data_IF_042954722077
#
_entry.id   IF_042954722077
#
_cell.length_a   1.000
_cell.length_b   1.000
_cell.length_c   1.000
_cell.angle_alpha   90.00
_cell.angle_beta   90.00
_cell.angle_gamma   90.00
#
_symmetry.space_group_name_H-M   'P 1'
#
loop_
_entity.id
_entity.type
_entity.pdbx_description
1 polymer ?
#
# COMPACT_ATOMS: atom_id res chain seq x y z
N UNK A 1 14.96 -25.41 -29.91
CA UNK A 1 13.09 -25.85 -30.17
C UNK A 1 12.53 -26.48 -29.03
N UNK A 2 12.21 -26.22 -27.54
CA UNK A 2 10.40 -26.15 -27.51
C UNK A 2 10.17 -25.71 -26.49
N UNK A 3 9.60 -24.64 -26.61
CA UNK A 3 8.42 -23.50 -24.93
C UNK A 3 8.22 -24.70 -24.18
N UNK A 4 8.09 -24.31 -23.45
CA UNK A 4 7.28 -24.59 -21.93
C UNK A 4 7.02 -23.69 -21.37
N UNK A 5 6.06 -22.73 -21.51
CA UNK A 5 4.71 -23.10 -21.26
C UNK A 5 4.06 -22.12 -20.16
N UNK A 6 3.71 -21.08 -20.58
CA UNK A 6 3.11 -20.36 -19.52
C UNK A 6 1.83 -20.29 -19.13
N UNK A 7 1.44 -21.59 -19.11
CA UNK A 7 -0.42 -22.30 -18.80
C UNK A 7 -0.37 -22.71 -17.47
N UNK A 8 1.40 -22.82 -16.77
CA UNK A 8 0.98 -23.71 -15.62
C UNK A 8 0.73 -22.65 -14.31
N UNK A 9 0.62 -21.50 -14.02
CA UNK A 9 0.83 -20.57 -13.66
C UNK A 9 -0.27 -20.02 -13.02
N UNK A 10 -1.59 -20.15 -13.96
CA UNK A 10 -2.67 -20.37 -13.73
C UNK A 10 -3.52 -21.03 -12.84
N UNK A 11 -3.10 -22.24 -12.70
CA UNK A 11 -3.30 -23.97 -12.23
C UNK A 11 -2.78 -23.46 -10.84
N UNK A 12 -1.80 -23.01 -10.39
CA UNK A 12 -1.03 -23.39 -8.88
C UNK A 12 -1.86 -22.36 -8.27
N UNK A 13 -2.59 -21.19 -8.88
CA UNK A 13 -3.27 -19.96 -7.98
C UNK A 13 -4.83 -20.91 -7.01
N UNK A 14 -5.61 -22.12 -8.14
CA UNK A 14 -6.52 -22.60 -7.38
C UNK A 14 -5.91 -23.40 -5.81
N UNK A 15 -5.98 -22.16 -5.38
CA UNK A 15 -5.78 -22.74 -3.66
C UNK A 15 -7.23 -22.92 -3.55
N UNK A 16 -7.88 -24.50 -3.89
CA UNK A 16 -8.72 -25.19 -2.63
C UNK A 16 -9.95 -24.66 -2.45
N UNK A 17 -10.50 -24.47 -4.07
CA UNK A 17 -12.27 -24.63 -3.50
C UNK A 17 -12.48 -26.08 -3.79
N UNK A 18 -12.48 -27.21 -2.92
CA UNK A 18 -12.79 -28.75 -3.32
C UNK A 18 -14.13 -29.12 -2.26
N UNK A 19 -15.19 -29.41 -2.58
CA UNK A 19 -15.92 -30.12 -1.80
C UNK A 19 -16.04 -31.16 -1.11
N UNK A 20 -16.27 -30.66 0.31
CA UNK A 20 -17.20 -31.39 1.15
C UNK A 20 -16.02 -32.34 2.09
N UNK A 21 -15.86 -32.25 3.35
CA UNK A 21 -15.84 -32.97 4.21
C UNK A 21 -16.10 -32.74 5.73
N UNK A 22 -17.52 -32.62 6.46
CA UNK A 22 -17.77 -32.23 7.94
C UNK A 22 -17.52 -33.54 8.44
N UNK A 23 -15.87 -33.11 8.94
CA UNK A 23 -15.97 -33.90 9.89
C UNK A 23 -16.05 -33.58 11.37
N UNK A 24 -17.40 -34.51 11.54
CA UNK A 24 -18.17 -34.48 12.71
C UNK A 24 -17.09 -35.46 13.86
N UNK A 25 -16.89 -35.65 14.86
CA UNK A 25 -16.10 -36.81 16.16
C UNK A 25 -17.52 -37.43 16.20
N UNK A 26 -16.59 -38.64 15.81
CA UNK A 26 -17.25 -39.90 15.96
C UNK A 26 -18.01 -40.22 17.12
N UNK A 27 -18.56 -38.91 18.36
CA UNK A 27 -18.98 -39.35 19.74
C UNK A 27 -20.07 -38.54 20.46
N UNK A 28 -20.50 -38.52 19.88
CA UNK A 28 -21.95 -37.63 19.97
C UNK A 28 -23.24 -38.81 19.86
N UNK A 29 -23.76 -38.51 20.93
CA UNK A 29 -25.06 -39.73 21.29
C UNK A 29 -26.03 -38.52 20.25
N UNK A 30 -27.58 -39.77 19.88
CA UNK A 30 -28.52 -39.53 19.34
C UNK A 30 -29.49 -38.65 19.90
N UNK A 31 -29.26 -38.22 20.99
CA UNK A 31 -29.90 -36.88 21.91
C UNK A 31 -29.29 -35.47 21.55
N UNK A 32 -28.58 -35.40 21.56
CA UNK A 32 -27.63 -34.03 21.19
C UNK A 32 -27.90 -33.34 19.84
N UNK A 33 -28.43 -34.10 19.03
CA UNK A 33 -28.57 -34.14 17.69
C UNK A 33 -30.00 -33.12 17.03
N UNK A 34 -30.57 -33.77 18.06
CA UNK A 34 -32.35 -33.41 18.24
C UNK A 34 -32.89 -32.04 18.99
N UNK A 35 -31.97 -31.81 19.78
CA UNK A 35 -32.01 -30.45 20.70
C UNK A 35 -31.42 -29.40 19.64
N UNK A 36 -30.28 -29.21 19.09
CA UNK A 36 -29.49 -28.59 18.37
C UNK A 36 -30.75 -28.40 16.89
N UNK A 37 -31.44 -29.18 16.22
CA UNK A 37 -32.58 -28.87 15.29
C UNK A 37 -33.68 -28.11 15.88
N UNK A 38 -33.72 -28.01 17.00
CA UNK A 38 -34.84 -27.88 17.36
C UNK A 38 -35.11 -26.25 17.61
N UNK A 39 -33.74 -25.89 18.77
CA UNK A 39 -33.45 -24.42 19.00
C UNK A 39 -33.23 -23.68 17.36
N UNK A 40 -33.01 -23.99 15.85
CA UNK A 40 -33.38 -23.57 14.79
C UNK A 40 -34.45 -23.12 14.67
N UNK A 41 -36.11 -23.25 15.03
CA UNK A 41 -36.92 -22.93 14.66
C UNK A 41 -37.97 -22.06 15.45
N UNK A 42 -37.34 -21.35 16.56
CA UNK A 42 -37.70 -20.37 17.29
C UNK A 42 -37.50 -19.43 17.20
N UNK A 43 -36.49 -18.93 16.50
CA UNK A 43 -35.92 -17.29 15.87
C UNK A 43 -36.46 -16.75 14.95
N UNK A 44 -37.58 -17.39 14.32
CA UNK A 44 -37.95 -17.36 12.68
C UNK A 44 -39.11 -16.45 12.93
N UNK A 45 -39.25 -15.03 13.60
CA UNK A 45 -40.29 -14.29 13.63
C UNK A 45 -39.52 -12.94 13.83
N UNK A 46 -40.10 -12.10 13.39
CA UNK A 46 -39.99 -10.49 13.20
C UNK A 46 -38.48 -10.01 13.12
N UNK A 47 -37.41 -9.94 11.73
CA UNK A 47 -36.98 -9.37 11.38
C UNK A 47 -37.36 -8.82 9.89
N UNK A 48 -37.45 -7.88 9.33
CA UNK A 48 -37.27 -7.72 7.99
C UNK A 48 -36.55 -7.73 7.04
N UNK A 49 -36.38 -8.29 5.83
CA UNK A 49 -35.56 -9.11 4.88
C UNK A 49 -34.51 -8.16 4.95
N UNK A 50 -33.18 -8.46 5.33
CA UNK A 50 -31.99 -7.44 5.01
C UNK A 50 -32.30 -6.97 3.49
N UNK A 51 -31.87 -6.20 2.92
CA UNK A 51 -31.81 -5.67 1.55
C UNK A 51 -30.75 -6.25 0.91
N UNK A 52 -30.68 -7.02 0.12
CA UNK A 52 -29.91 -7.86 -0.59
C UNK A 52 -28.42 -6.93 -0.54
N UNK A 53 -27.40 -7.27 -0.26
CA UNK A 53 -26.35 -6.71 -0.79
C UNK A 53 -25.82 -6.43 -1.87
N UNK A 54 -25.55 -5.03 -2.27
CA UNK A 54 -26.04 -4.57 -4.22
C UNK A 54 -25.13 -5.89 -4.37
N UNK A 55 -24.96 -6.29 -4.97
CA UNK A 55 -24.95 -7.42 -6.45
C UNK A 55 -23.56 -7.05 -6.43
N UNK A 56 -22.24 -7.63 -6.10
CA UNK A 56 -20.94 -8.07 -6.74
C UNK A 56 -20.50 -7.49 -7.94
N UNK A 57 -20.69 -6.57 -8.14
CA UNK A 57 -20.61 -6.13 -9.94
C UNK A 57 -19.10 -6.72 -9.69
N UNK A 58 -19.00 -8.16 -10.92
CA UNK A 58 -17.74 -8.30 -11.64
C UNK A 58 -17.31 -7.58 -12.08
N UNK A 59 -15.65 -7.58 -11.76
CA UNK A 59 -15.32 -6.08 -12.47
C UNK A 59 -14.94 -5.75 -13.78
N UNK A 60 -15.54 -7.06 -14.52
CA UNK A 60 -16.34 -7.12 -15.89
C UNK A 60 -17.17 -6.44 -16.39
N UNK A 61 -18.14 -6.40 -15.30
CA UNK A 61 -19.38 -5.28 -16.21
C UNK A 61 -19.15 -4.02 -15.71
N UNK A 62 -18.76 -3.79 -14.26
CA UNK A 62 -17.58 -2.36 -14.29
C UNK A 62 -17.05 -1.88 -14.98
N UNK A 63 -16.13 -2.17 -15.97
CA UNK A 63 -15.59 -2.22 -16.76
C UNK A 63 -15.87 -1.81 -18.32
N UNK A 64 -16.73 -3.09 -18.80
CA UNK A 64 -17.70 -2.70 -19.70
C UNK A 64 -18.50 -1.52 -20.01
N UNK A 65 -19.28 -1.18 -18.54
CA UNK A 65 -19.83 0.36 -18.27
C UNK A 65 -18.72 1.55 -18.58
N UNK A 66 -17.59 1.39 -18.15
CA UNK A 66 -16.30 2.22 -18.67
C UNK A 66 -16.41 2.55 -19.13
N UNK A 67 -15.69 1.83 -20.63
CA UNK A 67 -15.81 1.43 -21.74
C UNK A 67 -16.71 2.13 -22.93
N UNK A 68 -18.21 2.16 -22.12
CA UNK A 68 -19.10 2.49 -23.30
C UNK A 68 -19.64 4.07 -22.34
N UNK A 69 -19.01 4.09 -21.49
CA UNK A 69 -19.15 5.74 -21.00
C UNK A 69 -17.86 6.75 -21.02
N UNK A 70 -17.11 6.17 -21.86
CA UNK A 70 -15.59 7.02 -22.23
C UNK A 70 -14.82 7.32 -20.85
N UNK A 71 -15.27 6.72 -19.85
CA UNK A 71 -15.03 6.81 -18.82
C UNK A 71 -13.28 6.65 -18.08
N UNK A 72 -12.12 6.84 -18.61
CA UNK A 72 -10.89 5.87 -18.47
C UNK A 72 -10.14 7.20 -17.12
N UNK A 73 -10.30 8.14 -16.82
CA UNK A 73 -10.15 8.44 -15.23
C UNK A 73 -10.54 7.17 -14.11
N UNK A 74 -11.51 6.84 -14.46
CA UNK A 74 -12.57 6.23 -13.21
C UNK A 74 -11.66 5.03 -12.85
N UNK A 75 -10.87 3.89 -13.88
CA UNK A 75 -10.41 3.22 -12.95
C UNK A 75 -9.39 3.08 -12.26
N UNK A 76 -8.78 4.68 -12.38
CA UNK A 76 -7.57 4.89 -11.19
C UNK A 76 -8.36 4.72 -10.24
N UNK A 77 -9.11 5.86 -10.09
CA UNK A 77 -9.87 6.60 -8.85
C UNK A 77 -10.59 5.32 -8.35
N UNK A 78 -11.44 4.34 -8.82
CA UNK A 78 -11.89 3.13 -8.45
C UNK A 78 -11.00 2.20 -7.84
N UNK A 79 -9.57 2.12 -8.31
CA UNK A 79 -8.46 1.47 -7.55
C UNK A 79 -7.58 1.98 -6.61
N UNK A 80 -8.06 3.27 -6.46
CA UNK A 80 -7.61 3.86 -5.35
C UNK A 80 -8.52 3.84 -3.96
N UNK A 81 -9.31 3.93 -4.56
CA UNK A 81 -10.93 3.74 -3.24
C UNK A 81 -11.25 2.44 -3.25
N UNK A 82 -11.00 1.20 -3.98
CA UNK A 82 -11.06 -0.27 -3.04
C UNK A 82 -9.64 -0.34 -2.33
N UNK A 83 -8.61 0.74 -2.60
CA UNK A 83 -7.14 0.10 -1.88
C UNK A 83 -7.74 0.63 -0.45
N UNK A 84 -8.77 2.23 -0.42
CA UNK A 84 -8.57 3.18 0.73
C UNK A 84 -9.55 2.34 1.63
N UNK A 85 -10.80 1.27 1.06
CA UNK A 85 -11.96 0.62 1.53
C UNK A 85 -11.08 -1.10 2.56
N UNK A 86 -9.65 -1.16 1.87
CA UNK A 86 -9.29 -2.44 2.66
C UNK A 86 -9.39 -3.67 1.47
N UNK A 87 -10.31 -3.55 0.55
CA UNK A 87 -11.02 -4.41 -0.46
C UNK A 87 -9.88 -4.94 -1.33
N UNK A 88 -8.82 -5.87 -0.57
CA UNK A 88 -7.19 -5.97 -1.57
C UNK A 88 -7.40 -6.78 -2.96
N UNK A 89 -8.54 -7.78 -2.51
CA UNK A 89 -8.75 -8.79 -3.40
C UNK A 89 -9.25 -7.82 -4.82
N UNK A 90 -10.33 -7.30 -4.53
CA UNK A 90 -10.81 -6.47 -5.64
C UNK A 90 -9.80 -5.62 -6.03
N UNK A 91 -9.14 -4.90 -5.64
CA UNK A 91 -8.08 -4.08 -6.27
C UNK A 91 -7.53 -4.71 -6.97
N UNK A 92 -6.96 -6.01 -6.77
CA UNK A 92 -5.62 -7.05 -7.15
C UNK A 92 -6.34 -7.40 -8.43
N UNK A 93 -7.84 -7.92 -8.45
CA UNK A 93 -8.52 -8.20 -9.68
C UNK A 93 -9.00 -7.22 -10.89
N UNK A 94 -9.14 -5.71 -10.28
CA UNK A 94 -9.10 -4.62 -11.16
C UNK A 94 -7.95 -4.20 -11.66
N UNK A 95 -6.73 -4.43 -10.84
CA UNK A 95 -5.28 -4.28 -11.43
C UNK A 95 -5.00 -4.98 -12.62
N UNK A 96 -5.45 -6.36 -12.42
CA UNK A 96 -5.34 -7.66 -13.72
C UNK A 96 -5.74 -7.31 -15.16
N UNK A 97 -6.80 -6.93 -14.82
CA UNK A 97 -7.70 -6.41 -15.56
C UNK A 97 -7.42 -5.36 -16.82
N UNK A 98 -6.88 -3.96 -15.75
CA UNK A 98 -6.26 -3.23 -16.32
C UNK A 98 -4.98 -3.45 -17.14
N UNK A 99 -4.27 -4.11 -16.80
CA UNK A 99 -2.95 -4.52 -17.33
C UNK A 99 -3.76 -5.46 -18.65
N UNK A 100 -4.05 -6.10 -18.72
CA UNK A 100 -4.43 -7.22 -20.00
C UNK A 100 -4.68 -6.27 -20.84
N UNK A 101 -5.78 -5.33 -20.51
CA UNK A 101 -6.59 -3.98 -21.40
C UNK A 101 -5.58 -3.24 -22.25
N UNK A 102 -4.13 -2.74 -21.79
CA UNK A 102 -3.64 -1.86 -21.83
C UNK A 102 -4.28 -0.89 -22.33
N UNK A 103 -5.32 -0.27 -21.41
CA UNK A 103 -5.23 0.98 -21.64
C UNK A 103 -4.83 1.95 -20.53
N UNK A 104 -3.93 2.08 -19.51
CA UNK A 104 -3.51 2.60 -18.65
C UNK A 104 -1.79 2.00 -18.56
N UNK A 105 -0.81 3.20 -18.21
CA UNK A 105 0.64 3.12 -18.37
C UNK A 105 0.61 2.12 -17.25
N UNK A 106 0.93 0.96 -17.16
CA UNK A 106 1.32 -0.38 -16.12
C UNK A 106 1.96 0.38 -14.81
N UNK A 107 3.02 1.33 -14.95
CA UNK A 107 3.63 2.37 -13.97
C UNK A 107 2.77 2.92 -13.06
N UNK A 108 1.34 3.77 -13.49
CA UNK A 108 0.71 4.48 -12.85
C UNK A 108 -0.38 3.58 -12.17
N UNK A 109 -0.77 2.13 -12.38
CA UNK A 109 -1.43 1.37 -12.29
C UNK A 109 -0.86 0.40 -11.20
N UNK A 110 0.47 0.32 -10.95
CA UNK A 110 1.23 -0.32 -9.50
C UNK A 110 1.77 0.50 -8.20
N UNK A 111 1.55 1.93 -8.82
CA UNK A 111 1.87 3.00 -8.64
C UNK A 111 0.66 3.31 -7.58
N UNK A 112 -0.54 3.36 -8.06
CA UNK A 112 -1.99 3.67 -7.13
C UNK A 112 -2.07 2.37 -6.17
N UNK A 113 -2.06 1.01 -7.27
CA UNK A 113 -2.28 -0.13 -5.74
C UNK A 113 -0.96 0.06 -4.20
N UNK A 114 0.18 0.36 -4.76
CA UNK A 114 1.08 0.61 -3.90
C UNK A 114 0.83 1.52 -2.76
N UNK A 115 0.39 2.58 -2.94
CA UNK A 115 -0.43 4.30 -2.46
C UNK A 115 -1.69 3.43 -1.62
N UNK A 116 -2.46 2.60 -2.52
CA UNK A 116 -3.56 2.11 -1.81
C UNK A 116 -3.32 1.27 -0.46
N UNK A 117 -2.15 -0.13 -0.57
CA UNK A 117 -1.84 -0.80 0.18
C UNK A 117 -1.01 0.33 1.56
N UNK A 118 -0.18 0.81 1.16
CA UNK A 118 0.20 2.17 1.79
C UNK A 118 -0.76 2.86 2.83
N UNK A 119 -1.43 3.31 2.03
CA UNK A 119 -2.71 3.85 3.37
C UNK A 119 -3.26 3.25 3.68
N UNK A 120 -3.71 1.72 3.67
CA UNK A 120 -4.28 0.98 4.82
C UNK A 120 -3.41 0.14 5.66
N UNK A 121 -2.33 0.91 5.67
CA UNK A 121 -0.95 -0.17 6.61
C UNK A 121 -0.62 -1.41 6.27
N UNK A 122 -0.88 -1.66 5.00
CA UNK A 122 -0.47 -2.99 4.87
C UNK A 122 0.74 -2.98 3.86
N UNK A 123 1.83 -2.64 4.77
CA UNK A 123 3.21 -1.98 4.06
C UNK A 123 4.09 -3.34 3.40
N UNK A 124 3.80 -4.74 3.74
CA UNK A 124 4.50 -5.55 3.45
C UNK A 124 3.63 -6.26 2.24
N UNK A 125 2.59 -5.77 1.59
CA UNK A 125 2.17 -5.79 0.22
C UNK A 125 2.06 -4.86 0.02
N UNK A 126 2.22 -3.78 0.10
CA UNK A 126 2.51 -2.49 -0.75
C UNK A 126 4.02 -2.55 -0.99
N UNK A 127 5.33 -3.43 -0.20
CA UNK A 127 6.63 -3.49 -0.25
C UNK A 127 6.65 -4.55 -1.97
N UNK A 128 5.57 -5.75 -1.47
CA UNK A 128 5.73 -7.03 -2.63
C UNK A 128 5.45 -6.56 -3.86
N UNK A 129 4.28 -5.37 -4.29
CA UNK A 129 3.85 -5.10 -5.45
C UNK A 129 5.07 -4.09 -5.94
N UNK A 130 5.56 -3.19 -4.90
CA UNK A 130 6.72 -2.54 -5.58
C UNK A 130 7.85 -3.39 -6.57
N UNK A 131 8.39 -4.36 -5.78
CA UNK A 131 9.34 -5.48 -6.14
C UNK A 131 8.56 -6.30 -7.31
N UNK A 132 7.14 -6.50 -7.32
CA UNK A 132 6.45 -7.21 -8.33
C UNK A 132 6.93 -6.60 -9.32
N UNK A 133 6.88 -5.40 -9.43
CA UNK A 133 6.55 -3.71 -10.64
C UNK A 133 8.25 -4.06 -11.28
N UNK A 134 8.66 -3.75 -10.25
CA UNK A 134 10.41 -4.20 -10.98
C UNK A 134 10.86 -5.15 -11.66
N UNK A 135 10.68 -6.59 -11.09
CA UNK A 135 10.67 -8.26 -11.40
C UNK A 135 9.63 -8.29 -12.95
N UNK A 136 8.95 -7.66 -13.09
CA UNK A 136 8.42 -6.90 -14.37
C UNK A 136 8.87 -5.99 -15.25
N UNK A 137 10.25 -5.95 -15.20
CA UNK A 137 11.06 -4.92 -15.97
C UNK A 137 10.36 -3.59 -16.16
N UNK A 138 9.22 -3.23 -15.32
CA UNK A 138 8.42 -1.56 -15.33
C UNK A 138 9.36 -0.84 -14.59
N UNK A 139 10.21 0.02 -14.72
CA UNK A 139 10.92 0.78 -13.93
C UNK A 139 9.92 1.56 -12.77
N UNK A 140 10.28 1.57 -11.85
CA UNK A 140 9.46 2.62 -10.61
C UNK A 140 10.11 4.15 -10.97
N UNK A 141 9.14 5.00 -11.39
CA UNK A 141 9.32 6.52 -11.16
C UNK A 141 9.32 7.67 -9.63
N UNK A 142 9.88 8.40 -9.76
CA UNK A 142 10.08 8.65 -8.22
C UNK A 142 9.10 9.58 -7.64
N UNK A 143 7.45 9.28 -8.20
CA UNK A 143 6.41 9.31 -7.17
C UNK A 143 5.93 7.86 -7.33
N UNK A 144 6.59 6.68 -7.57
CA UNK A 144 6.30 5.37 -7.25
C UNK A 144 7.12 4.96 -5.57
N UNK A 145 8.33 5.68 -6.05
CA UNK A 145 9.12 5.57 -4.94
C UNK A 145 8.71 6.50 -3.48
N UNK A 146 8.22 7.18 -3.95
CA UNK A 146 7.83 8.54 -2.97
C UNK A 146 6.66 8.12 -2.24
N UNK A 147 5.78 7.45 -2.76
CA UNK A 147 4.53 6.66 -2.24
C UNK A 147 5.13 5.73 -1.14
N UNK A 148 5.97 4.99 -1.65
CA UNK A 148 5.98 3.39 -0.70
C UNK A 148 6.68 3.82 0.73
N UNK A 149 8.15 4.86 0.29
CA UNK A 149 8.99 5.79 1.65
C UNK A 149 7.96 6.36 2.01
N UNK A 150 6.87 7.06 1.83
CA UNK A 150 5.59 7.61 2.47
C UNK A 150 5.25 7.14 3.31
N UNK A 151 4.54 6.04 3.18
CA UNK A 151 3.81 4.75 3.53
C UNK A 151 4.52 3.92 4.55
N UNK A 152 6.02 3.93 4.15
CA UNK A 152 6.69 3.04 5.15
C UNK A 152 7.22 3.60 6.25
N UNK A 153 7.60 5.04 6.38
CA UNK A 153 8.10 5.89 7.41
C UNK A 153 7.20 6.38 8.49
N UNK A 154 5.54 6.28 7.96
CA UNK A 154 4.48 6.93 8.53
C UNK A 154 3.88 5.51 9.51
N UNK A 155 4.23 4.57 8.80
CA UNK A 155 4.25 3.10 10.05
C UNK A 155 5.58 2.56 10.72
N UNK A 156 6.02 3.38 10.90
CA UNK A 156 7.56 3.38 11.39
C UNK A 156 8.69 2.03 11.56
N UNK A 157 8.20 1.95 9.81
CA UNK A 157 9.60 1.41 9.00
C UNK A 157 10.52 1.93 8.80
N UNK A 158 11.38 2.72 9.46
CA UNK A 158 12.12 3.66 9.14
C UNK A 158 13.14 3.36 8.04
N UNK A 159 13.67 1.94 8.40
CA UNK A 159 14.87 1.24 8.29
C UNK A 159 14.91 0.97 6.75
N UNK A 160 13.37 0.77 6.02
CA UNK A 160 13.07 0.05 4.91
C UNK A 160 13.09 1.29 4.46
N UNK A 161 12.10 1.99 4.92
CA UNK A 161 11.95 3.50 4.41
C UNK A 161 13.36 4.48 3.33
N UNK A 162 14.16 4.12 4.52
CA UNK A 162 15.93 4.39 4.24
C UNK A 162 16.36 3.41 3.04
N UNK A 163 16.35 2.86 2.85
CA UNK A 163 16.63 1.28 1.99
C UNK A 163 15.81 1.74 0.43
N UNK A 164 14.63 2.21 0.69
CA UNK A 164 13.97 2.32 -0.90
C UNK A 164 14.01 3.85 -1.18
N UNK A 165 14.79 4.40 -0.12
CA UNK A 165 15.61 5.95 -0.21
C UNK A 165 16.57 6.15 -1.37
N UNK A 166 17.77 5.29 -0.70
CA UNK A 166 18.84 4.32 -1.03
C UNK A 166 18.44 3.76 -2.83
N UNK A 167 17.63 3.20 -2.94
CA UNK A 167 17.58 2.46 -3.79
C UNK A 167 16.67 3.39 -5.53
N UNK A 168 16.18 4.68 -4.53
CA UNK A 168 16.02 5.76 -5.71
C UNK A 168 16.60 6.60 -6.06
N UNK A 169 17.69 6.90 -4.99
CA UNK A 169 18.83 7.57 -5.10
C UNK A 169 19.85 6.86 -6.49
N UNK A 170 19.93 5.55 -6.22
CA UNK A 170 20.48 4.47 -7.51
C UNK A 170 20.07 4.27 -8.83
N UNK A 171 18.54 4.64 -8.68
CA UNK A 171 17.79 4.70 -9.75
C UNK A 171 17.95 6.29 -10.19
N UNK A 172 18.41 7.29 -10.14
CA UNK A 172 18.52 8.63 -10.32
C UNK A 172 17.65 9.12 -10.48
N UNK A 173 16.60 9.23 -9.01
CA UNK A 173 15.75 10.10 -8.65
C UNK A 173 15.87 10.30 -7.25
N UNK A 174 15.58 11.53 -7.39
CA UNK A 174 15.83 12.25 -5.73
C UNK A 174 14.53 12.63 -5.03
N UNK A 175 14.56 12.33 -3.51
CA UNK A 175 13.52 12.25 -2.97
C UNK A 175 12.67 13.90 -2.33
N UNK A 176 11.50 14.10 -3.05
CA UNK A 176 11.14 15.65 -2.88
C UNK A 176 11.56 15.94 -1.49
N UNK A 177 11.22 17.16 -0.91
CA UNK A 177 11.01 18.16 0.17
C UNK A 177 10.40 17.18 1.70
N UNK A 178 9.03 16.67 0.77
CA UNK A 178 8.15 16.58 1.98
C UNK A 178 8.22 14.70 2.53
N UNK A 179 8.98 14.24 1.54
CA UNK A 179 9.32 12.72 1.52
C UNK A 179 10.59 12.81 2.70
N UNK A 180 11.56 13.32 2.32
CA UNK A 180 12.93 13.80 3.03
C UNK A 180 12.54 14.31 4.51
N UNK A 181 12.19 15.52 4.75
CA UNK A 181 11.43 15.88 5.79
C UNK A 181 11.09 15.05 6.65
N UNK A 182 9.50 14.32 6.52
CA UNK A 182 9.43 13.05 6.58
C UNK A 182 9.77 11.81 7.40
N UNK A 183 10.54 11.69 6.54
CA UNK A 183 11.79 10.62 6.64
C UNK A 183 12.55 11.10 8.04
N UNK A 184 13.14 12.23 8.13
CA UNK A 184 14.09 12.16 9.06
C UNK A 184 13.17 12.95 10.32
N UNK A 185 12.00 13.59 10.48
CA UNK A 185 11.12 13.23 11.55
C UNK A 185 10.72 12.27 12.19
N UNK A 186 10.23 11.34 11.52
CA UNK A 186 11.00 9.42 12.18
C UNK A 186 11.46 9.47 12.63
N UNK A 187 13.03 9.65 11.97
CA UNK A 187 14.14 9.24 12.83
C UNK A 187 14.01 9.74 13.89
N UNK A 188 13.82 11.48 14.06
CA UNK A 188 13.81 11.98 15.23
C UNK A 188 13.36 11.46 15.73
N UNK A 189 11.93 11.29 16.15
CA UNK A 189 10.63 10.78 17.11
C UNK A 189 11.21 9.39 17.60
N UNK A 190 11.64 8.37 16.52
CA UNK A 190 11.83 7.14 17.13
C UNK A 190 13.05 6.45 17.55
N UNK A 191 14.14 6.85 16.73
CA UNK A 191 15.63 7.12 17.19
C UNK A 191 16.66 8.09 17.67
N UNK A 192 15.85 9.27 17.72
CA UNK A 192 16.46 10.58 18.11
C UNK A 192 17.71 11.21 17.30
N UNK A 193 17.89 12.45 17.47
CA UNK A 193 18.43 13.44 16.84
C UNK A 193 19.99 13.06 16.00
N UNK A 194 20.66 11.78 16.98
CA UNK A 194 21.83 11.25 16.64
C UNK A 194 21.85 10.88 15.46
N UNK A 195 20.41 9.76 14.90
CA UNK A 195 20.38 8.74 14.46
C UNK A 195 19.92 9.28 13.19
N UNK A 196 18.87 10.18 13.34
CA UNK A 196 18.28 11.16 12.32
C UNK A 196 19.91 11.91 11.20
N UNK A 197 20.81 12.23 11.98
CA UNK A 197 21.79 13.09 11.20
C UNK A 197 23.08 12.15 10.44
N UNK A 198 22.72 10.56 10.83
CA UNK A 198 23.44 9.72 11.03
C UNK A 198 22.46 9.49 9.31
N UNK A 199 21.23 9.29 9.25
CA UNK A 199 20.68 9.11 8.24
C UNK A 199 21.06 9.87 6.85
N UNK A 200 20.91 11.53 7.54
CA UNK A 200 21.27 12.34 5.96
C UNK A 200 22.33 12.19 6.07
N UNK A 201 23.77 12.19 6.34
CA UNK A 201 24.59 11.72 6.07
C UNK A 201 25.07 10.89 5.46
N UNK A 202 24.31 9.23 5.58
CA UNK A 202 23.99 7.86 4.36
C UNK A 202 23.72 8.63 3.58
N UNK A 203 22.32 9.50 2.90
CA UNK A 203 21.84 10.10 1.81
C UNK A 203 22.82 10.77 1.45
N UNK A 204 23.45 11.66 1.92
CA UNK A 204 24.74 12.58 1.26
C UNK A 204 25.58 11.90 0.48
N UNK A 205 26.23 10.73 1.04
CA UNK A 205 27.38 9.92 0.80
C UNK A 205 26.79 9.22 -0.54
N UNK A 206 25.08 9.13 -0.48
CA UNK A 206 24.86 8.45 -1.67
C UNK A 206 24.86 9.53 -2.98
N UNK A 207 24.63 10.74 -2.72
CA UNK A 207 24.50 11.52 -3.81
C UNK A 207 23.13 12.16 -3.62
N UNK A 208 22.62 12.46 -2.65
CA UNK A 208 21.70 13.08 -2.28
C UNK A 208 21.93 14.51 -1.35
N UNK A 209 21.63 15.58 -2.15
CA UNK A 209 21.90 17.55 -1.68
C UNK A 209 20.69 17.72 -1.91
N UNK A 210 20.42 18.53 -0.60
CA UNK A 210 19.51 19.37 -0.65
C UNK A 210 19.64 20.74 -0.13
N UNK A 211 18.55 21.89 -0.99
CA UNK A 211 19.08 23.49 -0.40
C UNK A 211 18.25 23.23 0.93
N UNK A 212 19.24 24.28 2.10
CA UNK A 212 19.15 24.44 2.90
C UNK A 212 17.86 25.60 3.42
N UNK A 213 17.92 26.36 2.19
CA UNK A 213 17.00 27.74 2.12
C UNK A 213 15.59 26.72 1.94
N UNK A 214 15.33 26.07 0.57
CA UNK A 214 14.39 25.41 0.71
C UNK A 214 13.62 24.56 1.63
N UNK A 215 14.72 24.03 2.33
CA UNK A 215 13.94 23.01 3.56
C UNK A 215 13.41 24.14 4.72
N UNK A 216 14.51 24.74 5.15
CA UNK A 216 13.62 26.07 5.93
C UNK A 216 12.22 26.21 5.43
N UNK A 217 12.58 26.73 4.61
CA UNK A 217 11.13 27.75 3.69
C UNK A 217 9.99 26.88 3.82
N UNK A 218 10.38 25.63 3.57
CA UNK A 218 9.13 24.17 3.68
C UNK A 218 9.20 24.18 4.97
N UNK A 219 10.11 23.99 5.66
CA UNK A 219 9.56 23.35 7.75
C UNK A 219 8.98 24.59 8.05
N UNK A 220 8.88 26.21 7.80
CA UNK A 220 7.80 26.80 8.27
C UNK A 220 6.64 27.30 7.43
N UNK A 221 6.61 26.56 6.45
CA UNK A 221 5.17 26.64 6.22
C UNK A 221 4.43 25.63 6.21
N UNK A 222 4.19 24.63 6.43
CA UNK A 222 4.23 23.11 6.48
C UNK A 222 3.33 22.48 7.52
N UNK A 223 4.31 23.69 8.86
CA UNK A 223 3.27 23.03 9.97
C UNK A 223 4.59 22.46 11.08
N UNK A 224 3.85 22.39 12.49
CA UNK A 224 5.39 22.63 13.79
C UNK A 224 5.86 20.95 13.83
N UNK A 225 7.04 21.08 12.79
CA UNK A 225 7.84 20.22 13.07
C UNK A 225 8.74 20.61 14.45
N UNK A 226 8.95 19.11 14.58
CA UNK A 226 9.48 18.98 16.26
C UNK A 226 11.23 20.03 16.07
N UNK A 227 11.64 20.47 17.10
CA UNK A 227 12.65 21.44 16.78
C UNK A 227 13.76 20.37 16.75
N UNK A 228 13.49 19.64 17.15
CA UNK A 228 14.53 18.25 16.89
C UNK A 228 14.92 18.22 15.34
N UNK A 229 13.73 18.11 14.67
CA UNK A 229 14.49 17.97 12.84
C UNK A 229 14.72 19.01 12.34
N UNK A 230 14.68 20.36 12.89
CA UNK A 230 15.85 21.83 12.74
C UNK A 230 16.75 21.58 13.60
N UNK A 231 17.20 20.59 14.59
CA UNK A 231 18.44 20.19 15.18
C UNK A 231 19.22 19.35 13.75
N UNK A 232 18.33 18.56 13.49
CA UNK A 232 18.90 17.40 12.69
C UNK A 232 19.73 17.78 11.49
N UNK A 233 18.34 18.55 11.13
CA UNK A 233 18.99 19.56 9.64
C UNK A 233 19.76 20.38 9.10
N UNK A 234 19.72 21.32 10.26
CA UNK A 234 20.54 22.47 10.08
C UNK A 234 21.75 22.68 10.88
N UNK A 235 21.60 21.39 11.81
CA UNK A 235 22.73 21.21 12.92
C UNK A 235 21.88 22.47 14.21
N UNK A 236 22.85 22.20 15.41
CA UNK A 236 22.51 22.99 16.29
C UNK A 236 22.37 24.51 15.94
N UNK A 237 21.26 24.77 16.03
CA UNK A 237 21.57 26.81 16.60
C UNK A 237 21.64 26.64 17.79
N UNK A 238 22.70 26.57 18.54
CA UNK A 238 23.76 26.95 19.73
C UNK A 238 23.14 28.52 20.10
N UNK A 239 22.34 29.08 20.76
CA UNK A 239 22.26 30.07 21.23
C UNK A 239 21.73 31.43 20.22
N UNK A 240 20.21 31.70 20.76
CA UNK A 240 19.73 33.09 20.81
C UNK A 240 18.14 32.92 20.02
N UNK A 241 17.28 32.48 20.78
CA UNK A 241 16.35 33.23 21.30
C UNK A 241 16.10 33.62 23.17
N UNK A 242 17.15 33.88 23.45
CA UNK A 242 16.50 34.67 24.72
C UNK A 242 16.30 35.98 24.52
N UNK A 243 15.29 36.26 24.85
CA UNK A 243 14.46 38.08 25.05
C UNK A 243 12.81 37.81 24.08
#
# INVERSE_FOLDING_TARGET
MKQLGDDDFLEKFKLRFDKGENFLPNSATPQIRREAEEAKRDHQAALEPPLPPPPLQDADEIFKKMKETGLIPNAVAMLDGLCKDGLVQEAMKLFGLMREKGTIPEVVIYTAVVEGFSKAQKLDDAKRIFKKMQNNGINPNAFSYTVLIQGLYKGNRLEEALDFCVEMLEANHSPNLATFTGLVDGFCREKGVEEARNTITALRQKGFFFDQKNVTEFLDKKGPFSPLVWEAILGKKSSQRTL
#
